data_IF_820442658627
#
_entry.id   IF_820442658627
#
_cell.length_a   1.000
_cell.length_b   1.000
_cell.length_c   1.000
_cell.angle_alpha   90.00
_cell.angle_beta   90.00
_cell.angle_gamma   90.00
#
_symmetry.space_group_name_H-M   'P 1'
#
loop_
_entity.id
_entity.type
_entity.pdbx_description
1 polymer ?
#
# COMPACT_ATOMS: atom_id res chain seq x y z
N UNK A 1 2.64 -21.34 51.78
CA UNK A 1 1.32 -20.75 51.61
C UNK A 1 1.38 -18.74 51.72
N UNK A 2 0.86 -18.03 50.32
CA UNK A 2 0.29 -18.46 49.31
C UNK A 2 0.52 -17.45 48.40
N UNK A 3 0.63 -17.18 46.87
CA UNK A 3 0.52 -16.55 45.70
C UNK A 3 -0.13 -15.14 45.62
N UNK A 4 0.66 -14.46 44.97
CA UNK A 4 -0.42 -13.87 43.77
C UNK A 4 -0.43 -12.65 44.21
N UNK A 5 -0.28 -11.56 43.12
CA UNK A 5 -0.41 -11.15 41.80
C UNK A 5 0.56 -10.33 41.02
N UNK A 6 0.41 -11.53 39.82
CA UNK A 6 0.97 -11.11 38.58
C UNK A 6 0.04 -10.69 37.66
N UNK A 7 0.23 -9.82 36.84
CA UNK A 7 -0.80 -9.53 35.39
C UNK A 7 -1.72 -8.91 35.75
N UNK A 8 -2.43 -7.45 36.01
CA UNK A 8 -3.42 -6.73 35.41
C UNK A 8 -3.48 -5.73 34.63
N UNK A 9 -2.25 -6.32 33.48
CA UNK A 9 -2.07 -5.65 32.13
C UNK A 9 -2.55 -6.27 30.76
N UNK A 10 -2.97 -7.18 30.89
CA UNK A 10 -3.45 -7.89 29.40
C UNK A 10 -4.40 -8.70 29.27
N UNK A 11 -5.48 -7.79 29.01
CA UNK A 11 -6.87 -8.49 28.43
C UNK A 11 -7.43 -7.12 28.23
N UNK A 12 -6.95 -6.55 26.87
CA UNK A 12 -8.29 -5.85 26.64
C UNK A 12 -8.44 -6.38 24.92
N UNK A 13 -7.93 -7.11 24.52
CA UNK A 13 -8.04 -8.06 22.79
C UNK A 13 -8.87 -8.97 22.76
N UNK A 14 -10.01 -9.42 23.79
CA UNK A 14 -10.33 -10.52 23.51
C UNK A 14 -11.94 -10.42 24.34
N UNK A 15 -12.62 -9.65 23.26
CA UNK A 15 -14.62 -9.44 23.21
C UNK A 15 -14.62 -8.89 22.10
N UNK A 16 -14.31 -9.96 21.10
CA UNK A 16 -15.63 -10.13 20.29
C UNK A 16 -16.02 -11.11 20.56
N UNK A 17 -17.63 -11.33 21.14
CA UNK A 17 -18.57 -11.16 21.62
C UNK A 17 -18.70 -12.77 21.27
N UNK A 18 -18.41 -13.98 21.95
CA UNK A 18 -19.10 -15.48 21.82
C UNK A 18 -19.67 -15.90 20.57
N UNK A 19 -20.86 -14.71 20.39
CA UNK A 19 -22.04 -15.02 19.66
C UNK A 19 -21.49 -14.18 18.10
N UNK A 20 -20.51 -13.39 18.23
CA UNK A 20 -19.98 -13.11 16.68
C UNK A 20 -19.16 -14.15 16.09
N UNK A 21 -18.12 -14.64 17.34
CA UNK A 21 -17.32 -15.93 16.63
C UNK A 21 -18.12 -17.10 16.59
N UNK A 22 -19.27 -17.53 16.71
CA UNK A 22 -20.22 -18.83 16.56
C UNK A 22 -20.97 -18.53 15.48
N UNK A 23 -21.14 -16.88 15.31
CA UNK A 23 -21.53 -16.89 13.52
C UNK A 23 -20.52 -16.78 12.63
N UNK A 24 -19.79 -16.62 12.57
CA UNK A 24 -18.41 -16.78 11.77
C UNK A 24 -18.05 -18.05 11.42
N UNK A 25 -18.19 -19.17 12.77
CA UNK A 25 -18.13 -20.61 12.91
C UNK A 25 -19.85 -21.66 12.26
N UNK A 26 -20.45 -21.12 12.12
CA UNK A 26 -21.71 -21.25 11.42
C UNK A 26 -22.10 -20.93 9.98
N UNK A 27 -21.54 -19.96 9.45
CA UNK A 27 -21.38 -19.71 8.27
C UNK A 27 -20.34 -20.42 7.50
N UNK A 28 -19.50 -21.43 8.28
CA UNK A 28 -17.97 -22.42 7.47
C UNK A 28 -18.94 -24.04 7.10
N UNK A 29 -20.65 -23.76 7.40
CA UNK A 29 -20.47 -25.29 6.86
C UNK A 29 -21.38 -24.86 5.45
N UNK A 30 -20.80 -25.67 4.64
CA UNK A 30 -20.85 -25.33 2.94
C UNK A 30 -20.31 -24.70 2.17
N UNK A 31 -18.61 -24.58 2.35
CA UNK A 31 -18.26 -23.77 0.98
C UNK A 31 -18.35 -24.73 -0.04
N UNK A 32 -18.84 -24.47 -1.13
CA UNK A 32 -19.13 -25.52 -2.38
C UNK A 32 -17.33 -25.66 -3.49
N UNK A 33 -17.08 -26.10 -4.10
CA UNK A 33 -15.94 -26.12 -5.00
C UNK A 33 -15.50 -24.97 -5.47
N UNK A 34 -16.62 -24.20 -5.84
CA UNK A 34 -16.87 -22.79 -6.44
C UNK A 34 -16.08 -21.91 -5.63
N UNK A 35 -16.31 -21.38 -4.36
CA UNK A 35 -16.08 -20.71 -3.31
C UNK A 35 -14.17 -21.22 -2.91
N UNK A 36 -14.17 -22.27 -3.27
CA UNK A 36 -12.58 -22.17 -2.92
C UNK A 36 -11.76 -22.49 -4.14
N UNK A 37 -11.72 -22.71 -5.48
CA UNK A 37 -11.73 -21.68 -6.49
C UNK A 37 -11.51 -20.21 -6.62
N UNK A 38 -12.58 -19.44 -6.09
CA UNK A 38 -12.36 -17.93 -6.11
C UNK A 38 -11.13 -17.43 -5.13
N UNK A 39 -11.02 -18.39 -4.37
CA UNK A 39 -9.94 -17.79 -3.06
C UNK A 39 -8.94 -18.49 -3.43
N UNK A 40 -8.74 -19.29 -4.31
CA UNK A 40 -7.49 -19.65 -5.16
C UNK A 40 -7.13 -18.77 -6.23
N UNK A 41 -8.08 -18.64 -6.89
CA UNK A 41 -8.17 -17.31 -8.29
C UNK A 41 -7.76 -15.72 -7.50
N UNK A 42 -8.08 -15.45 -6.67
CA UNK A 42 -8.02 -14.27 -5.70
C UNK A 42 -5.94 -14.30 -5.06
N UNK A 43 -6.00 -15.85 -4.22
CA UNK A 43 -4.25 -15.40 -3.98
C UNK A 43 -3.48 -15.73 -5.18
N UNK A 44 -3.81 -16.32 -6.47
CA UNK A 44 -3.12 -16.14 -7.31
C UNK A 44 -2.90 -15.14 -8.06
N UNK A 45 -3.62 -13.68 -7.61
CA UNK A 45 -3.80 -12.30 -8.43
C UNK A 45 -2.95 -11.96 -7.59
N UNK A 46 -2.51 -12.33 -6.40
CA UNK A 46 -1.42 -11.96 -5.28
C UNK A 46 0.21 -12.58 -5.63
N UNK A 47 0.13 -13.48 -6.92
CA UNK A 47 1.34 -14.31 -7.08
C UNK A 47 1.45 -14.96 -5.62
N UNK A 48 0.82 -15.52 -5.19
CA UNK A 48 0.85 -16.69 -3.94
C UNK A 48 0.31 -18.00 -4.34
N UNK A 49 1.48 -18.78 -5.20
CA UNK A 49 1.15 -20.16 -5.46
C UNK A 49 0.51 -20.76 -4.10
N UNK A 50 -0.64 -21.53 -3.72
CA UNK A 50 -0.71 -22.61 -2.98
C UNK A 50 0.54 -23.71 -2.65
N UNK A 51 1.00 -23.09 -0.93
CA UNK A 51 1.27 -24.69 -0.42
C UNK A 51 0.05 -25.32 0.08
N UNK A 52 0.15 -26.45 0.62
CA UNK A 52 -0.42 -27.46 0.69
C UNK A 52 -1.54 -27.19 2.49
N UNK A 53 -2.10 -25.49 2.01
CA UNK A 53 -3.00 -25.14 3.27
C UNK A 53 -4.12 -25.50 2.85
N UNK A 54 -4.80 -25.27 4.22
CA UNK A 54 -6.36 -25.93 4.24
C UNK A 54 -6.98 -24.49 4.21
N UNK A 55 -8.52 -24.49 3.88
CA UNK A 55 -9.50 -23.54 3.40
C UNK A 55 -9.36 -22.02 4.80
N UNK A 56 -9.30 -22.96 5.74
CA UNK A 56 -9.10 -21.83 7.16
C UNK A 56 -7.99 -20.76 7.04
N UNK A 57 -6.67 -21.76 6.40
CA UNK A 57 -5.74 -20.90 6.08
C UNK A 57 -5.54 -19.98 4.59
N UNK A 58 -6.35 -20.07 3.45
CA UNK A 58 -6.40 -19.72 2.64
C UNK A 58 -7.23 -18.46 3.09
N UNK A 59 -8.24 -18.57 4.06
CA UNK A 59 -8.91 -17.38 4.41
C UNK A 59 -8.41 -16.48 5.28
N UNK A 60 -7.11 -17.21 6.00
CA UNK A 60 -6.62 -15.84 6.47
C UNK A 60 -5.71 -15.21 6.34
N UNK A 61 -4.80 -15.75 4.81
CA UNK A 61 -4.03 -15.37 4.17
C UNK A 61 -4.65 -14.14 3.61
N UNK A 62 -5.38 -14.30 2.80
CA UNK A 62 -6.72 -13.35 2.53
C UNK A 62 -7.54 -11.97 3.00
N UNK A 63 -7.36 -12.49 3.95
CA UNK A 63 -7.38 -11.21 5.48
C UNK A 63 -6.65 -10.74 5.99
N UNK A 64 -5.24 -11.10 5.58
CA UNK A 64 -3.47 -10.70 5.87
C UNK A 64 -3.28 -9.63 4.79
N UNK A 65 -3.54 -10.10 3.64
CA UNK A 65 -3.21 -9.67 1.77
C UNK A 65 -4.00 -7.85 1.93
N UNK A 66 -5.39 -8.75 2.27
CA UNK A 66 -5.90 -6.88 2.59
C UNK A 66 -5.37 -6.20 3.84
N UNK A 67 -4.71 -6.03 4.13
CA UNK A 67 -4.25 -5.39 5.22
C UNK A 67 -3.95 -3.95 4.77
N UNK A 68 -4.27 -2.82 5.31
CA UNK A 68 -2.94 -2.19 4.40
C UNK A 68 -1.51 -2.27 4.67
N UNK A 69 -0.96 -1.85 4.04
CA UNK A 69 0.57 -1.77 4.14
C UNK A 69 1.19 -3.31 3.77
N UNK A 70 0.16 -4.25 3.59
CA UNK A 70 0.72 -5.55 2.87
C UNK A 70 1.96 -5.82 2.69
N UNK A 71 1.88 -5.10 1.68
CA UNK A 71 2.68 -5.64 0.49
C UNK A 71 3.75 -4.40 1.29
N UNK A 72 4.07 -3.68 1.50
CA UNK A 72 5.49 -2.76 2.11
C UNK A 72 5.87 -3.36 3.44
N UNK A 73 4.77 -4.25 4.47
CA UNK A 73 5.61 -4.83 5.45
C UNK A 73 5.64 -6.71 5.20
N UNK A 74 5.08 -6.88 4.80
CA UNK A 74 5.04 -8.52 4.73
C UNK A 74 4.82 -9.24 3.57
N UNK A 75 4.23 -8.77 2.41
CA UNK A 75 3.54 -9.22 0.95
C UNK A 75 4.84 -9.35 0.63
N UNK A 76 5.50 -8.42 0.17
CA UNK A 76 6.98 -8.44 -0.87
C UNK A 76 7.95 -9.94 -0.20
N UNK A 77 8.10 -9.86 0.83
CA UNK A 77 9.23 -10.82 1.34
C UNK A 77 8.51 -12.18 1.53
N UNK A 78 7.42 -12.83 0.86
CA UNK A 78 6.95 -14.15 0.89
C UNK A 78 7.02 -14.41 -0.77
N UNK A 79 7.14 -13.39 -1.75
CA UNK A 79 7.16 -13.90 -3.07
C UNK A 79 8.25 -14.06 -4.02
N UNK A 80 8.66 -14.98 -4.70
CA UNK A 80 9.77 -15.33 -4.83
C UNK A 80 11.03 -14.30 -5.80
N UNK A 81 9.68 -13.53 -6.16
CA UNK A 81 10.30 -12.21 -7.15
C UNK A 81 10.23 -11.08 -6.57
N UNK A 82 10.18 -11.21 -5.27
CA UNK A 82 10.33 -9.84 -3.87
C UNK A 82 11.33 -8.56 -4.63
N UNK A 83 12.55 -9.03 -5.15
CA UNK A 83 13.14 -8.50 -5.32
C UNK A 83 13.10 -7.43 -6.64
N UNK A 84 12.18 -7.52 -7.75
CA UNK A 84 11.42 -6.60 -8.02
C UNK A 84 10.78 -5.46 -7.95
N UNK A 85 10.53 -5.42 -7.18
CA UNK A 85 9.65 -4.39 -6.20
C UNK A 85 10.32 -3.51 -5.25
N UNK A 86 11.78 -4.36 -4.67
CA UNK A 86 12.14 -3.91 -3.54
C UNK A 86 12.17 -2.80 -3.10
N UNK A 87 13.40 -1.86 -4.01
CA UNK A 87 13.49 -0.70 -4.50
C UNK A 87 12.30 0.03 -4.30
N UNK A 88 11.54 0.52 -5.42
CA UNK A 88 10.31 0.88 -5.16
C UNK A 88 9.25 0.87 -4.12
N UNK A 89 9.22 -0.30 -3.34
CA UNK A 89 8.19 -0.22 -1.69
C UNK A 89 9.21 0.73 -0.54
N UNK A 90 10.63 0.24 -0.74
CA UNK A 90 11.73 1.29 0.09
C UNK A 90 11.36 2.75 0.01
N UNK A 91 11.71 3.06 -1.38
CA UNK A 91 11.54 4.61 -1.51
C UNK A 91 9.85 4.67 -0.75
N UNK A 92 8.29 4.20 -0.78
CA UNK A 92 7.45 4.34 -0.16
C UNK A 92 7.45 4.00 1.23
N UNK A 93 8.24 3.11 1.73
CA UNK A 93 8.46 3.19 3.17
C UNK A 93 9.11 4.53 3.38
N UNK A 94 10.06 5.05 2.87
CA UNK A 94 10.78 6.24 3.54
C UNK A 94 9.84 7.40 3.23
N UNK A 95 8.79 7.79 2.17
CA UNK A 95 7.52 8.87 2.43
C UNK A 95 6.75 8.58 4.01
N UNK A 96 6.20 7.42 4.20
CA UNK A 96 5.84 7.39 5.29
C UNK A 96 6.70 7.80 6.29
N UNK A 97 7.87 7.15 6.62
CA UNK A 97 8.33 7.65 7.73
C UNK A 97 8.96 8.66 7.75
N UNK A 98 9.20 9.72 6.86
CA UNK A 98 9.48 10.87 6.54
C UNK A 98 7.86 11.83 6.95
N UNK A 99 7.13 11.52 6.40
CA UNK A 99 5.43 12.18 6.93
C UNK A 99 5.15 11.78 8.03
N UNK A 100 5.18 10.66 8.81
CA UNK A 100 5.09 10.50 10.13
C UNK A 100 6.39 11.65 11.22
N UNK A 101 7.47 11.32 10.26
CA UNK A 101 8.56 12.59 11.42
C UNK A 101 7.81 13.89 10.87
N UNK A 102 6.82 14.23 10.08
CA UNK A 102 6.08 15.66 9.64
C UNK A 102 5.03 15.70 10.78
N UNK A 103 4.50 14.69 10.78
CA UNK A 103 2.97 14.73 11.91
C UNK A 103 3.88 15.09 13.31
N UNK A 104 4.63 13.98 14.21
CA UNK A 104 5.24 14.24 15.26
C UNK A 104 6.08 15.73 15.55
N UNK A 105 6.59 16.44 14.00
CA UNK A 105 7.08 18.00 14.46
C UNK A 105 5.73 19.03 14.65
N UNK A 106 4.50 18.37 14.04
CA UNK A 106 3.28 19.27 14.20
C UNK A 106 2.88 18.79 15.76
N UNK A 107 3.17 17.70 16.23
CA UNK A 107 2.51 17.66 17.71
C UNK A 107 3.34 18.17 18.73
N UNK A 108 4.41 18.12 18.32
CA UNK A 108 5.64 18.89 19.11
C UNK A 108 5.19 20.52 19.74
N UNK A 109 5.26 20.62 18.47
CA UNK A 109 5.01 22.41 18.68
C UNK A 109 4.55 23.12 17.30
N UNK A 110 3.06 22.81 17.24
CA UNK A 110 2.58 23.65 15.44
C UNK A 110 2.88 25.24 15.40
N UNK A 111 3.40 25.91 16.18
CA UNK A 111 4.27 26.94 16.12
C UNK A 111 5.39 26.91 15.15
N UNK A 112 5.96 26.19 15.27
CA UNK A 112 7.17 25.72 14.06
C UNK A 112 7.19 25.76 12.76
N UNK A 113 6.05 26.56 12.24
CA UNK A 113 5.23 26.42 11.14
C UNK A 113 6.59 26.93 10.11
N UNK A 114 7.26 27.51 9.99
CA UNK A 114 9.33 27.37 8.95
C UNK A 114 9.89 26.03 9.04
N UNK A 115 9.94 25.64 10.37
CA UNK A 115 10.68 23.89 10.36
C UNK A 115 9.73 23.17 9.62
N UNK A 116 8.63 23.38 9.63
CA UNK A 116 7.11 22.31 9.60
C UNK A 116 7.08 22.21 7.84
N UNK A 117 6.89 23.70 7.72
CA UNK A 117 6.80 23.89 5.94
C UNK A 117 7.84 23.06 5.30
N UNK A 118 9.10 23.62 5.26
CA UNK A 118 10.22 23.19 5.05
C UNK A 118 10.61 21.66 4.85
N UNK A 119 10.52 21.12 6.09
CA UNK A 119 10.03 19.36 6.70
C UNK A 119 9.23 18.96 5.37
N UNK A 120 7.80 19.57 4.97
CA UNK A 120 6.56 19.32 4.07
C UNK A 120 7.06 19.69 2.82
N UNK A 121 7.38 20.46 2.37
CA UNK A 121 8.04 21.25 1.19
C UNK A 121 9.40 20.15 0.30
N UNK A 122 10.14 19.70 1.04
CA UNK A 122 11.19 18.79 0.90
C UNK A 122 10.91 17.31 0.28
N UNK A 123 9.52 17.03 1.19
CA UNK A 123 9.24 15.53 1.06
C UNK A 123 8.05 15.89 0.03
N UNK A 124 7.47 16.92 -0.27
CA UNK A 124 6.50 17.10 -0.84
C UNK A 124 7.16 16.97 -2.41
N UNK A 125 8.24 17.91 -2.43
CA UNK A 125 9.43 17.64 -4.12
C UNK A 125 9.61 16.49 -4.23
N UNK A 126 9.95 16.03 -3.39
CA UNK A 126 10.58 14.37 -3.94
C UNK A 126 9.32 13.47 -4.12
N UNK A 127 8.26 13.76 -3.54
CA UNK A 127 7.13 12.87 -4.02
C UNK A 127 6.63 13.03 -5.23
N UNK A 128 6.26 14.71 -5.48
CA UNK A 128 6.06 15.37 -7.25
C UNK A 128 6.90 14.22 -8.07
N UNK A 129 8.54 14.21 -8.13
CA UNK A 129 9.25 13.87 -9.66
C UNK A 129 9.18 12.33 -8.77
N UNK A 130 9.09 11.68 -8.02
CA UNK A 130 8.21 10.04 -7.98
C UNK A 130 7.05 9.81 -8.95
N UNK A 131 6.29 10.99 -8.48
CA UNK A 131 4.44 10.38 -9.23
C UNK A 131 5.33 11.04 -10.55
N UNK A 132 5.65 12.16 -10.95
CA UNK A 132 6.15 11.82 -12.45
C UNK A 132 6.91 10.56 -13.18
N UNK A 133 8.04 10.01 -12.46
CA UNK A 133 8.88 9.25 -12.75
C UNK A 133 7.76 7.49 -12.78
N UNK A 134 6.96 7.75 -12.11
CA UNK A 134 5.70 6.58 -11.75
C UNK A 134 4.79 6.89 -13.23
N UNK A 135 4.47 7.61 -13.54
CA UNK A 135 3.35 8.46 -15.03
C UNK A 135 4.20 8.24 -15.87
N UNK A 136 5.31 8.91 -16.00
CA UNK A 136 5.94 8.60 -17.12
C UNK A 136 6.09 7.28 -17.89
N UNK A 137 7.03 6.73 -16.81
CA UNK A 137 7.49 5.35 -17.20
C UNK A 137 6.86 4.02 -16.22
N UNK A 138 6.62 3.81 -15.55
CA UNK A 138 5.92 2.60 -14.80
C UNK A 138 4.59 2.48 -15.59
N UNK A 139 3.67 3.40 -15.20
CA UNK A 139 2.39 3.19 -15.20
C UNK A 139 2.32 3.02 -16.85
N UNK A 140 2.49 4.14 -17.77
CA UNK A 140 2.88 4.00 -18.93
C UNK A 140 3.26 2.33 -19.38
N UNK A 141 4.10 1.73 -18.74
CA UNK A 141 4.31 0.87 -19.36
C UNK A 141 3.56 -0.35 -19.35
N UNK A 142 2.66 -0.52 -18.25
CA UNK A 142 1.63 -1.30 -17.62
C UNK A 142 0.53 -0.72 -18.53
N UNK A 143 0.17 0.49 -19.02
CA UNK A 143 -1.14 0.74 -19.58
C UNK A 143 -1.32 0.14 -21.24
N UNK A 144 -0.03 0.45 -21.79
CA UNK A 144 0.87 0.14 -23.16
C UNK A 144 0.57 -1.32 -23.19
N UNK A 145 1.21 -2.20 -22.25
CA UNK A 145 1.40 -3.58 -22.24
C UNK A 145 0.19 -4.51 -21.86
N UNK A 146 -1.02 -4.12 -21.42
CA UNK A 146 -2.21 -4.39 -20.37
C UNK A 146 -3.02 -5.46 -21.23
N UNK A 147 -2.46 -5.46 -22.52
CA UNK A 147 -3.07 -6.50 -22.96
C UNK A 147 -2.49 -7.56 -23.56
N UNK A 148 -1.34 -7.83 -23.13
CA UNK A 148 -0.07 -8.68 -23.23
C UNK A 148 0.36 -9.37 -21.98
N UNK A 149 0.49 -8.24 -21.27
CA UNK A 149 0.72 -9.12 -20.18
C UNK A 149 -0.31 -9.77 -19.67
N UNK A 150 -0.35 -11.43 -19.93
CA UNK A 150 -1.50 -11.96 -19.76
C UNK A 150 -2.48 -12.25 -18.17
N UNK A 151 -3.23 -10.85 -18.21
CA UNK A 151 -3.70 -10.81 -16.74
C UNK A 151 -5.09 -11.31 -17.56
N UNK A 152 -5.56 -12.81 -16.88
CA UNK A 152 -6.52 -12.99 -17.19
C UNK A 152 -7.50 -12.77 -16.78
N UNK A 153 -9.06 -12.04 -17.61
CA UNK A 153 -9.89 -11.36 -16.51
C UNK A 153 -10.03 -9.71 -15.93
N UNK A 154 -8.60 -8.88 -16.21
CA UNK A 154 -8.08 -7.86 -15.09
C UNK A 154 -7.77 -6.63 -15.77
N UNK A 155 -7.02 -6.90 -16.97
CA UNK A 155 -6.92 -5.90 -18.20
C UNK A 155 -7.32 -4.50 -18.07
N UNK A 156 -8.98 -4.27 -18.05
CA UNK A 156 -9.81 -2.96 -17.90
C UNK A 156 -10.05 -2.84 -16.67
N UNK A 157 -9.90 -3.32 -15.57
CA UNK A 157 -9.86 -3.36 -14.21
C UNK A 157 -8.56 -2.08 -13.69
N UNK A 158 -7.30 -2.88 -14.59
CA UNK A 158 -6.01 -2.32 -14.01
C UNK A 158 -5.62 -0.74 -15.25
N UNK A 159 -6.25 -0.56 -15.85
CA UNK A 159 -6.55 0.45 -16.84
C UNK A 159 -6.93 1.50 -16.20
N UNK A 160 -8.50 1.14 -15.70
CA UNK A 160 -9.22 2.10 -14.65
C UNK A 160 -8.45 2.34 -13.44
N UNK A 161 -7.89 1.42 -12.47
CA UNK A 161 -7.04 1.89 -11.53
C UNK A 161 -5.68 2.79 -12.07
N UNK A 162 -4.96 2.29 -13.33
CA UNK A 162 -4.05 3.54 -12.99
C UNK A 162 -4.39 4.66 -14.04
N UNK A 163 -5.60 5.16 -14.55
CA UNK A 163 -6.42 6.24 -14.16
C UNK A 163 -7.04 7.01 -13.16
N UNK A 164 -7.52 6.09 -12.15
CA UNK A 164 -7.47 6.72 -10.97
C UNK A 164 -6.33 7.53 -10.32
N UNK A 165 -5.20 6.38 -10.50
CA UNK A 165 -3.86 6.82 -9.91
C UNK A 165 -2.98 7.74 -10.82
N UNK A 166 -3.37 7.85 -11.45
CA UNK A 166 -2.70 9.07 -12.91
C UNK A 166 -3.55 10.74 -12.50
N UNK A 167 -5.21 10.88 -12.28
CA UNK A 167 -5.77 11.33 -11.63
C UNK A 167 -5.28 11.79 -10.17
N UNK A 168 -4.76 11.21 -8.94
CA UNK A 168 -4.11 11.49 -7.55
C UNK A 168 -3.04 11.94 -8.04
N UNK A 169 -2.55 11.63 -9.07
CA UNK A 169 -0.91 12.04 -9.22
C UNK A 169 -0.98 13.75 -9.77
N UNK A 170 -2.16 13.74 -10.60
CA UNK A 170 -2.30 15.23 -10.92
C UNK A 170 -2.99 16.14 -9.80
N UNK A 171 -3.88 15.44 -8.62
CA UNK A 171 -4.27 16.08 -7.95
C UNK A 171 -3.81 16.37 -6.58
N UNK A 172 -2.33 16.06 -6.45
CA UNK A 172 -1.64 15.83 -5.19
C UNK A 172 -1.30 17.20 -4.97
N UNK A 173 -2.14 18.20 -4.81
CA UNK A 173 -1.80 19.44 -4.11
C UNK A 173 -0.77 19.58 -3.25
N UNK A 174 -0.03 20.74 -3.21
CA UNK A 174 0.73 21.29 -2.06
C UNK A 174 -0.47 21.79 -1.06
N UNK A 175 -1.06 21.17 -0.14
CA UNK A 175 -2.03 21.72 0.42
C UNK A 175 -1.29 23.63 1.26
N UNK A 176 -0.01 23.32 1.50
CA UNK A 176 0.86 24.28 2.18
C UNK A 176 0.94 25.33 0.64
N UNK A 177 0.57 25.53 -0.66
CA UNK A 177 1.00 26.57 -1.26
C UNK A 177 -0.33 26.70 -1.77
N UNK A 178 -1.18 26.60 -1.53
CA UNK A 178 -2.73 27.39 -1.62
C UNK A 178 -2.82 28.52 -1.12
N UNK A 179 -2.89 29.94 -1.52
CA UNK A 179 -3.07 31.07 -1.00
C UNK A 179 -3.64 31.60 0.39
N UNK A 180 -3.97 30.40 1.05
CA UNK A 180 -4.21 30.49 2.78
C UNK A 180 -3.43 29.75 3.49
N UNK A 181 -2.52 28.94 3.31
CA UNK A 181 -1.86 28.10 3.73
C UNK A 181 -0.83 28.50 4.53
N UNK A 182 0.00 29.79 4.33
CA UNK A 182 0.59 30.91 5.01
C UNK A 182 0.56 31.44 6.01
N UNK A 183 -0.88 31.38 6.35
CA UNK A 183 -1.48 31.94 7.31
C UNK A 183 -2.28 31.20 8.37
N UNK A 184 -1.76 29.37 7.98
CA UNK A 184 -2.63 28.30 9.12
C UNK A 184 -1.77 28.26 10.16
N UNK A 185 -2.22 28.72 11.36
CA UNK A 185 -1.54 28.58 12.31
C UNK A 185 -2.08 27.57 13.92
N UNK A 186 -0.96 26.78 14.50
CA UNK A 186 -1.62 26.20 15.41
C UNK A 186 -2.30 24.83 15.58
N UNK A 187 -3.94 24.78 15.50
CA UNK A 187 -4.62 23.40 15.87
C UNK A 187 -5.16 23.53 14.06
N UNK A 188 -4.94 24.12 13.34
CA UNK A 188 -5.41 24.02 11.77
C UNK A 188 -4.46 23.43 11.30
N UNK A 189 -2.83 24.06 11.05
CA UNK A 189 -1.73 23.51 10.42
C UNK A 189 -1.72 21.59 11.07
N UNK A 190 -2.01 21.85 12.40
CA UNK A 190 -2.56 20.39 12.67
C UNK A 190 -2.80 19.11 12.05
N UNK A 191 -4.47 19.84 11.92
CA UNK A 191 -5.68 18.99 11.52
C UNK A 191 -5.13 18.84 9.98
N UNK A 192 -4.54 19.74 9.13
CA UNK A 192 -4.48 19.47 7.70
C UNK A 192 -3.11 18.10 7.38
N UNK A 193 -2.35 18.52 8.22
CA UNK A 193 -0.96 17.87 8.09
C UNK A 193 -1.37 16.55 8.46
N UNK A 194 -2.30 16.09 9.18
CA UNK A 194 -2.57 14.73 9.43
C UNK A 194 -3.55 14.41 8.50
N UNK A 195 -4.16 15.00 8.02
CA UNK A 195 -5.02 15.09 6.89
C UNK A 195 -4.37 14.81 5.58
N UNK A 196 -3.59 15.22 5.28
CA UNK A 196 -2.81 15.10 4.10
C UNK A 196 -1.83 13.59 4.34
N UNK A 197 -0.92 13.19 5.82
CA UNK A 197 -0.33 12.46 6.01
C UNK A 197 -1.37 11.27 5.83
N UNK A 198 -2.90 10.67 6.22
CA UNK A 198 -3.54 10.31 5.64
C UNK A 198 -3.65 9.87 4.49
N UNK A 199 -4.42 10.73 3.61
CA UNK A 199 -4.48 10.80 1.84
C UNK A 199 -3.29 9.88 1.34
N UNK A 200 -1.57 10.73 1.59
CA UNK A 200 -0.58 9.82 1.71
C UNK A 200 -0.27 8.79 2.08
N UNK A 201 -0.85 8.33 3.01
CA UNK A 201 -1.04 6.69 3.13
C UNK A 201 -1.89 5.71 2.17
N UNK A 202 -3.00 6.34 2.23
CA UNK A 202 -4.49 5.79 1.10
C UNK A 202 -3.82 5.47 -0.29
N UNK A 203 -3.04 6.78 -0.66
CA UNK A 203 -2.81 6.94 -2.24
C UNK A 203 -1.51 5.85 -2.24
N UNK A 204 -0.52 5.74 -1.66
CA UNK A 204 0.85 4.49 -1.75
C UNK A 204 -0.33 3.35 -1.21
N UNK A 205 -0.85 3.04 -0.47
CA UNK A 205 -1.59 1.73 -0.75
C UNK A 205 -2.09 1.04 -1.53
N UNK A 206 -3.09 2.37 -2.16
CA UNK A 206 -3.42 1.99 -4.06
C UNK A 206 -2.40 1.39 -4.30
N UNK A 207 -1.24 2.31 -4.71
CA UNK A 207 -0.50 1.84 -6.05
C UNK A 207 0.35 0.56 -5.69
N UNK A 208 0.60 0.29 -4.55
CA UNK A 208 0.93 -1.13 -3.57
C UNK A 208 -0.08 -2.30 -4.03
N UNK A 209 -1.18 -1.97 -3.71
CA UNK A 209 -2.48 -2.86 -3.96
C UNK A 209 -2.59 -3.12 -5.46
N UNK A 210 -2.35 -1.98 -6.48
CA UNK A 210 -2.68 -2.10 -7.66
C UNK A 210 -1.46 -2.94 -8.40
N UNK A 211 -0.17 -2.13 -7.97
CA UNK A 211 0.82 -2.61 -9.37
C UNK A 211 1.82 -3.84 -8.34
N UNK A 212 1.97 -3.81 -7.61
CA UNK A 212 2.93 -4.87 -7.04
C UNK A 212 2.67 -6.15 -7.02
N UNK A 213 1.23 -7.01 -7.21
CA UNK A 213 0.65 -8.50 -7.71
C UNK A 213 1.18 -8.43 -9.20
N UNK A 214 0.83 -7.28 -10.04
CA UNK A 214 0.85 -7.24 -11.70
C UNK A 214 2.85 -7.39 -11.78
N UNK A 215 3.46 -6.40 -10.76
CA UNK A 215 4.87 -6.42 -11.15
C UNK A 215 5.70 -7.96 -10.83
N UNK A 216 5.02 -8.41 -9.52
CA UNK A 216 6.06 -9.43 -9.15
C UNK A 216 5.45 -10.81 -10.13
N UNK A 217 4.26 -10.99 -10.71
CA UNK A 217 3.58 -11.56 -11.99
C UNK A 217 4.19 -11.89 -12.82
N UNK A 218 5.42 -10.91 -13.24
CA UNK A 218 5.43 -10.45 -14.76
C UNK A 218 6.17 -11.84 -15.58
N UNK A 219 6.00 -12.63 -16.42
CA UNK A 219 6.82 -13.52 -17.05
C UNK A 219 8.21 -12.72 -17.34
N UNK A 220 9.19 -13.83 -17.24
CA UNK A 220 10.42 -13.31 -17.08
C UNK A 220 11.08 -12.55 -18.72
N UNK A 221 9.78 -13.02 -19.45
CA UNK A 221 10.55 -12.05 -20.73
C UNK A 221 9.48 -10.50 -20.99
N UNK A 222 8.71 -10.47 -19.80
CA UNK A 222 7.95 -9.53 -20.01
C UNK A 222 8.38 -8.54 -18.58
N UNK A 223 9.50 -9.21 -17.71
CA UNK A 223 9.85 -8.13 -16.67
C UNK A 223 11.09 -7.94 -17.74
N UNK A 224 11.73 -9.02 -18.16
CA UNK A 224 12.86 -8.16 -19.29
C UNK A 224 12.66 -7.06 -20.21
N UNK A 225 11.64 -7.06 -20.78
CA UNK A 225 11.16 -5.70 -21.68
C UNK A 225 10.96 -4.96 -21.18
N UNK A 226 9.89 -4.76 -19.50
CA UNK A 226 10.05 -3.59 -18.81
C UNK A 226 11.20 -3.21 -18.14
N UNK A 227 12.41 -3.84 -17.82
CA UNK A 227 13.75 -3.40 -17.35
C UNK A 227 14.04 -2.65 -18.67
N UNK A 228 13.60 -2.78 -19.74
CA UNK A 228 14.53 -2.13 -21.08
C UNK A 228 13.57 -1.28 -21.58
N UNK A 229 12.35 -0.95 -21.24
CA UNK A 229 11.47 0.15 -21.27
C UNK A 229 11.62 1.10 -20.59
N UNK A 230 12.54 1.40 -19.05
CA UNK A 230 13.32 2.04 -18.06
C UNK A 230 13.64 2.96 -18.75
N UNK A 231 14.27 4.26 -18.47
CA UNK A 231 15.34 5.11 -18.88
C UNK A 231 16.57 4.25 -18.14
N UNK A 232 17.52 4.42 -18.37
CA UNK A 232 18.58 4.12 -17.76
C UNK A 232 18.69 4.31 -16.18
N UNK A 233 18.66 5.29 -16.23
CA UNK A 233 18.31 6.09 -14.87
C UNK A 233 17.90 4.90 -13.83
N UNK A 234 16.49 4.81 -13.85
CA UNK A 234 15.68 4.44 -13.26
C UNK A 234 15.47 2.81 -13.43
N UNK A 235 16.11 2.27 -14.54
CA UNK A 235 16.69 0.66 -14.68
C UNK A 235 17.97 0.60 -13.36
N UNK A 236 18.77 1.59 -13.55
CA UNK A 236 19.29 1.03 -12.62
C UNK A 236 19.00 1.19 -10.79
N UNK A 237 18.06 1.67 -10.80
CA UNK A 237 17.43 1.37 -9.39
C UNK A 237 16.18 0.49 -9.42
N UNK A 238 15.51 0.19 -10.61
CA UNK A 238 14.40 -0.57 -9.74
C UNK A 238 14.74 -1.93 -10.44
#
# INVERSE_FOLDING_TARGET
>A
MGNADSKTALTVANILSEQEQTKILQEQETKTDEDISHLEKELLRYGISRCEASDSDLVKCISVIRKPRFWSLHGAALHPNSKRVANWLWVHSRYRKKADAIVELVKEDPNQTKRIHKAFSTLNDTIIKHSRFEEEELFKFFRENAEKIDLEDNGVALKQQLEKLGNEHQNMHDPLHSDGYICSQGSELTTEILKWRQELDEHLNLEEDTLVPIWLNLSNENYAKYRTYLSWFYAAMY
#
